data_IF_112593289883
#
_entry.id   IF_112593289883
#
_cell.length_a   1.000
_cell.length_b   1.000
_cell.length_c   1.000
_cell.angle_alpha   90.00
_cell.angle_beta   90.00
_cell.angle_gamma   90.00
#
_symmetry.space_group_name_H-M   'P 1'
#
loop_
_entity.id
_entity.type
_entity.pdbx_description
1 polymer ?
#
# COMPACT_ATOMS: atom_id res chain seq x y z
N UNK A 1 -1.66 1.06 16.66
CA UNK A 1 -1.91 0.43 17.10
C UNK A 1 -3.50 0.07 18.02
N UNK A 2 -4.49 0.07 17.53
CA UNK A 2 -5.31 -0.14 19.21
C UNK A 2 -6.32 -0.72 19.18
N UNK A 3 -6.46 -1.63 17.89
CA UNK A 3 -7.28 -2.06 17.63
C UNK A 3 -7.15 -3.69 17.21
N UNK A 4 -5.87 -3.11 16.40
CA UNK A 4 -5.71 -4.67 15.76
C UNK A 4 -4.13 -4.96 15.96
N UNK A 5 -3.90 -6.12 16.66
CA UNK A 5 -3.23 -6.67 17.73
C UNK A 5 -2.00 -7.52 16.91
N UNK A 6 -2.89 -8.20 16.11
CA UNK A 6 -1.82 -9.20 14.79
C UNK A 6 -0.99 -8.51 14.03
N UNK A 7 0.15 -9.01 13.82
CA UNK A 7 1.01 -8.29 13.03
C UNK A 7 0.31 -8.03 11.83
N UNK A 8 0.35 -6.47 11.19
CA UNK A 8 -0.06 -6.19 9.93
C UNK A 8 1.18 -5.77 9.25
N UNK A 9 1.40 -6.48 7.64
CA UNK A 9 1.85 -5.65 6.77
C UNK A 9 1.33 -5.22 4.68
N UNK A 10 1.84 -4.58 4.10
CA UNK A 10 0.70 -4.45 3.11
C UNK A 10 1.64 -4.82 2.04
N UNK A 11 1.20 -4.33 1.02
CA UNK A 11 1.68 -4.21 -0.49
C UNK A 11 0.68 -2.97 -1.48
N UNK A 12 1.18 -1.98 -1.89
CA UNK A 12 0.14 -1.13 -2.50
C UNK A 12 1.31 -0.85 -4.07
N UNK A 13 0.10 -1.72 -5.12
CA UNK A 13 0.51 -1.50 -6.45
C UNK A 13 -0.08 -0.13 -7.14
N UNK A 14 0.64 0.11 -8.10
CA UNK A 14 0.48 1.24 -9.02
C UNK A 14 1.46 2.78 -8.70
N UNK A 15 2.11 1.82 -8.21
CA UNK A 15 3.81 3.50 -7.83
C UNK A 15 3.79 4.42 -9.39
N UNK A 16 3.84 3.69 -10.07
CA UNK A 16 3.95 3.62 -11.21
C UNK A 16 2.95 4.18 -12.18
N UNK A 17 1.47 4.49 -11.45
CA UNK A 17 0.24 4.75 -12.02
C UNK A 17 0.22 6.05 -12.73
N UNK A 18 -0.08 5.98 -14.19
CA UNK A 18 -0.49 7.24 -14.03
C UNK A 18 -1.79 7.89 -13.98
N UNK A 19 -2.03 9.26 -13.59
CA UNK A 19 -3.02 9.89 -13.42
C UNK A 19 -3.89 10.20 -14.44
N UNK A 20 -5.22 10.05 -14.20
CA UNK A 20 -6.48 10.06 -15.17
C UNK A 20 -6.64 8.80 -16.15
N UNK A 21 -5.77 7.54 -15.96
CA UNK A 21 -5.78 6.63 -16.30
C UNK A 21 -6.26 5.26 -15.51
N UNK A 22 -7.07 4.81 -16.15
CA UNK A 22 -7.76 3.49 -15.75
C UNK A 22 -6.44 2.53 -15.67
N UNK A 23 -6.16 1.68 -14.65
CA UNK A 23 -5.27 0.24 -14.86
C UNK A 23 -6.22 -0.90 -14.94
N UNK A 24 -6.83 -1.25 -15.93
CA UNK A 24 -7.86 -2.31 -15.82
C UNK A 24 -8.85 -2.48 -15.07
N UNK A 25 -8.91 -2.66 -13.58
CA UNK A 25 -9.59 -2.46 -12.37
C UNK A 25 -10.75 -1.33 -12.46
N UNK A 26 -11.86 -1.21 -12.51
CA UNK A 26 -12.37 -0.21 -12.62
C UNK A 26 -12.20 0.97 -11.46
N UNK A 27 -11.86 0.65 -10.36
CA UNK A 27 -11.34 1.32 -9.41
C UNK A 27 -10.26 1.78 -9.72
N UNK A 28 -9.33 0.99 -9.74
CA UNK A 28 -7.92 1.62 -10.29
C UNK A 28 -7.56 2.72 -11.13
N UNK A 29 -7.62 3.54 -10.39
CA UNK A 29 -7.91 5.35 -11.08
C UNK A 29 -7.36 6.26 -9.95
N UNK A 30 -6.31 7.29 -10.27
CA UNK A 30 -5.70 7.93 -9.49
C UNK A 30 -6.80 9.71 -9.99
N UNK A 31 -7.44 9.98 -9.64
CA UNK A 31 -8.98 10.42 -9.41
C UNK A 31 -8.66 12.00 -9.03
N UNK A 32 -8.77 13.06 -9.13
CA UNK A 32 -9.04 14.31 -8.88
C UNK A 32 -7.91 14.39 -6.96
N UNK A 33 -6.84 14.25 -7.42
CA UNK A 33 -6.03 13.93 -6.67
C UNK A 33 -5.87 13.10 -5.40
N UNK A 34 -6.67 12.33 -5.36
CA UNK A 34 -6.68 10.89 -4.59
C UNK A 34 -6.85 9.56 -5.13
N UNK A 35 -6.27 8.69 -4.45
CA UNK A 35 -6.09 7.81 -5.11
C UNK A 35 -4.41 6.64 -5.67
N UNK A 36 -3.40 7.88 -4.94
CA UNK A 36 -2.67 7.70 -5.57
C UNK A 36 -1.59 6.84 -4.33
N UNK A 37 -0.82 6.03 -4.91
CA UNK A 37 0.20 4.98 -4.00
C UNK A 37 0.98 5.48 -3.15
N UNK A 38 1.61 6.74 -3.03
CA UNK A 38 2.27 7.15 -1.69
C UNK A 38 1.71 7.45 -0.76
N UNK A 39 -0.01 8.43 -1.23
CA UNK A 39 -0.48 9.04 0.21
C UNK A 39 -0.71 7.24 1.11
N UNK A 40 -1.28 6.31 0.46
CA UNK A 40 -2.10 4.81 0.83
C UNK A 40 -0.59 4.90 1.17
N UNK A 41 0.43 4.54 1.35
CA UNK A 41 1.75 4.30 1.27
C UNK A 41 2.34 4.92 2.88
N UNK A 42 1.86 6.35 3.01
CA UNK A 42 2.27 7.03 3.97
C UNK A 42 1.21 7.06 5.31
N UNK A 43 0.03 6.29 4.71
CA UNK A 43 -0.99 6.87 5.66
C UNK A 43 -0.79 5.12 6.23
N UNK A 44 -0.53 3.69 5.77
CA UNK A 44 -0.29 2.98 6.86
C UNK A 44 1.26 2.77 7.44
N UNK A 45 2.05 4.01 7.16
CA UNK A 45 3.22 3.43 7.78
C UNK A 45 2.77 4.36 9.21
N UNK A 46 2.15 5.68 8.99
CA UNK A 46 1.86 6.20 10.13
C UNK A 46 0.59 5.76 11.31
N UNK A 47 0.11 4.21 10.56
CA UNK A 47 -0.50 3.80 11.45
C UNK A 47 0.85 2.46 12.10
N UNK A 48 1.74 2.51 11.90
CA UNK A 48 2.56 1.51 12.20
C UNK A 48 2.61 0.43 11.67
N UNK A 49 1.92 0.31 10.28
CA UNK A 49 2.18 -0.67 9.08
C UNK A 49 3.62 -0.89 8.31
N UNK A 50 4.39 -2.33 8.36
CA UNK A 50 5.40 -2.46 7.42
C UNK A 50 4.65 -2.54 6.22
N UNK A 51 5.10 -1.81 5.29
CA UNK A 51 4.63 -1.51 3.60
C UNK A 51 6.04 -2.03 2.96
N UNK A 52 5.74 -3.19 2.14
CA UNK A 52 6.65 -4.09 1.42
C UNK A 52 6.94 -3.09 0.28
N UNK A 53 8.10 -2.70 0.00
CA UNK A 53 8.44 -2.34 -1.60
C UNK A 53 8.04 -2.99 -2.71
N UNK A 54 8.56 -4.26 -2.85
CA UNK A 54 7.84 -5.18 -4.25
C UNK A 54 7.09 -6.27 -3.39
N UNK A 55 6.38 -7.20 -4.54
CA UNK A 55 5.11 -7.42 -4.22
C UNK A 55 5.72 -9.00 -3.91
N UNK A 56 7.39 -8.83 -4.40
CA UNK A 56 8.45 -10.44 -3.89
C UNK A 56 8.55 -10.43 -3.14
N UNK A 57 8.52 -9.21 -1.59
CA UNK A 57 9.27 -9.04 -0.70
C UNK A 57 8.34 -9.47 0.03
N UNK A 58 7.14 -9.54 0.13
CA UNK A 58 6.41 -9.35 1.76
C UNK A 58 6.35 -10.46 2.41
N UNK A 59 6.92 -12.16 1.89
CA UNK A 59 7.13 -12.83 2.58
C UNK A 59 7.95 -12.54 3.74
N UNK A 60 8.75 -11.88 3.19
CA UNK A 60 10.29 -11.00 4.11
C UNK A 60 9.63 -10.35 5.16
N UNK A 61 9.37 -9.10 4.51
CA UNK A 61 8.55 -8.15 5.30
C UNK A 61 7.49 -9.00 6.08
N UNK A 62 7.24 -9.47 5.93
CA UNK A 62 6.50 -10.19 7.19
C UNK A 62 7.09 -10.93 8.13
N UNK A 63 8.30 -11.41 8.07
CA UNK A 63 9.07 -12.42 8.91
C UNK A 63 9.46 -10.78 9.50
N UNK A 64 10.19 -10.01 8.92
CA UNK A 64 10.59 -8.83 10.00
C UNK A 64 9.48 -7.81 10.88
N UNK A 65 8.63 -8.50 11.09
CA UNK A 65 7.26 -7.82 11.82
C UNK A 65 6.85 -8.73 12.75
N UNK A 66 7.04 -9.93 12.61
CA UNK A 66 6.55 -11.07 13.68
C UNK A 66 7.51 -10.56 14.98
#
# INVERSE_FOLDING_TARGET
>A
QSNISKPVISYIAGLTAPKGKRMGHAGAVISGGSGDAKSKIKALVNAGVSVSPTPALMGQTLLEAL
#
